data_IF_149670799549
#
_entry.id   IF_149670799549
#
_cell.length_a   1.000
_cell.length_b   1.000
_cell.length_c   1.000
_cell.angle_alpha   90.00
_cell.angle_beta   90.00
_cell.angle_gamma   90.00
#
_symmetry.space_group_name_H-M   'P 1'
#
loop_
_entity.id
_entity.type
_entity.pdbx_description
1 polymer ?
#
# COMPACT_ATOMS: atom_id res chain seq x y z
N UNK A 1 3.04 -30.13 3.76
CA UNK A 1 3.85 -29.61 2.69
C UNK A 1 3.71 -27.79 3.28
N UNK A 2 4.92 -27.52 3.25
CA UNK A 2 4.65 -26.07 3.54
C UNK A 2 4.47 -25.11 2.09
N UNK A 3 3.60 -24.03 2.47
CA UNK A 3 2.94 -23.59 1.69
C UNK A 3 4.18 -22.49 0.76
N UNK A 4 4.22 -23.24 -0.04
CA UNK A 4 5.35 -22.78 -1.14
C UNK A 4 4.59 -21.43 -1.72
N UNK A 5 5.61 -20.43 -1.39
CA UNK A 5 5.15 -19.06 -1.52
C UNK A 5 5.58 -18.90 -3.02
N UNK A 6 4.12 -19.04 -3.71
CA UNK A 6 4.79 -18.90 -5.30
C UNK A 6 4.58 -17.72 -5.84
N UNK A 7 5.61 -16.62 -5.82
CA UNK A 7 5.49 -15.34 -6.44
C UNK A 7 5.60 -15.81 -7.93
N UNK A 8 4.22 -15.03 -7.87
CA UNK A 8 3.68 -14.79 -9.30
C UNK A 8 4.04 -13.34 -10.02
N UNK A 9 5.17 -13.27 -10.62
CA UNK A 9 5.29 -11.89 -11.22
C UNK A 9 4.19 -11.25 -12.73
N UNK A 10 2.75 -10.30 -12.20
CA UNK A 10 2.21 -10.31 -13.40
C UNK A 10 3.03 -8.67 -13.95
N UNK A 11 3.17 -8.55 -14.87
CA UNK A 11 3.16 -7.14 -15.85
C UNK A 11 2.43 -6.87 -16.59
N UNK A 12 2.11 -5.68 -16.28
CA UNK A 12 0.58 -4.61 -16.31
C UNK A 12 0.58 -4.79 -18.05
N UNK A 13 -0.15 -5.54 -18.59
CA UNK A 13 -0.79 -5.72 -19.67
C UNK A 13 -2.47 -5.47 -19.25
N UNK A 14 -3.73 -4.60 -20.60
CA UNK A 14 -4.42 -4.69 -20.17
C UNK A 14 -5.19 -5.95 -20.20
N UNK A 15 -6.12 -6.56 -18.95
CA UNK A 15 -6.81 -7.63 -18.99
C UNK A 15 -6.15 -8.69 -19.15
N UNK A 16 -5.31 -9.25 -18.20
CA UNK A 16 -4.72 -10.19 -18.27
C UNK A 16 -5.54 -11.28 -16.73
N UNK A 17 -5.85 -12.61 -17.16
CA UNK A 17 -6.79 -13.62 -16.08
C UNK A 17 -5.46 -14.83 -16.35
N UNK A 18 -4.54 -14.53 -15.35
CA UNK A 18 -3.44 -15.63 -15.32
C UNK A 18 -4.91 -16.79 -14.06
N UNK A 19 -4.51 -17.99 -14.89
CA UNK A 19 -4.97 -19.24 -14.09
C UNK A 19 -3.69 -20.01 -13.55
N UNK A 20 -4.00 -20.06 -12.33
CA UNK A 20 -3.10 -21.01 -11.83
C UNK A 20 -3.64 -22.56 -11.53
N UNK A 21 -3.41 -23.63 -12.00
CA UNK A 21 -3.70 -24.93 -11.37
C UNK A 21 -2.90 -25.57 -10.43
N UNK A 22 -3.45 -26.12 -9.04
CA UNK A 22 -2.65 -26.54 -8.00
C UNK A 22 -3.32 -27.77 -7.85
N UNK A 23 -2.20 -28.76 -7.33
CA UNK A 23 -3.03 -30.08 -6.42
C UNK A 23 -3.05 -29.63 -5.12
N UNK A 24 -3.97 -30.12 -4.69
CA UNK A 24 -3.86 -29.62 -2.75
C UNK A 24 -4.13 -31.50 -1.71
N UNK A 25 -3.95 -31.57 -1.46
CA UNK A 25 -3.52 -33.35 -0.12
C UNK A 25 -4.09 -32.13 1.12
N UNK A 26 -5.63 -32.41 1.42
CA UNK A 26 -5.98 -32.30 2.71
C UNK A 26 -5.87 -33.35 4.23
N UNK A 27 -5.50 -34.47 3.95
CA UNK A 27 -4.79 -35.71 4.85
C UNK A 27 -3.30 -35.57 5.07
N UNK A 28 -2.86 -34.73 4.19
CA UNK A 28 -1.52 -34.76 4.24
C UNK A 28 -1.58 -32.95 4.72
N UNK A 29 -2.30 -31.74 5.03
CA UNK A 29 -2.37 -30.94 5.54
C UNK A 29 -2.68 -31.12 7.04
N UNK A 30 -3.64 -31.74 7.41
CA UNK A 30 -4.50 -31.60 8.83
C UNK A 30 -3.16 -32.53 9.52
N UNK A 31 -2.01 -33.82 8.45
CA UNK A 31 -0.62 -34.32 9.88
C UNK A 31 0.11 -33.08 10.17
N UNK A 32 0.50 -32.09 8.80
CA UNK A 32 0.51 -30.93 9.38
C UNK A 32 0.38 -29.69 10.24
N UNK A 33 -0.85 -30.12 10.38
CA UNK A 33 -1.47 -29.18 11.54
C UNK A 33 -1.48 -27.89 11.35
N UNK A 34 -1.92 -27.86 9.85
CA UNK A 34 -2.48 -26.76 9.44
C UNK A 34 -2.84 -26.02 9.75
N UNK A 35 -2.87 -24.52 9.82
CA UNK A 35 -4.63 -23.59 10.48
C UNK A 35 -5.57 -23.54 9.70
N UNK A 36 -5.62 -24.22 8.42
CA UNK A 36 -6.52 -24.23 7.45
C UNK A 36 -6.76 -25.61 6.57
N UNK A 37 -7.81 -26.15 6.49
CA UNK A 37 -7.84 -27.00 5.87
C UNK A 37 -8.08 -26.84 4.17
N UNK A 38 -8.35 -25.40 3.82
CA UNK A 38 -8.54 -24.87 2.63
C UNK A 38 -7.31 -24.34 2.05
N UNK A 39 -6.61 -24.83 0.69
CA UNK A 39 -5.33 -24.28 0.00
C UNK A 39 -5.17 -22.73 -0.27
N UNK A 40 -4.16 -22.66 0.68
CA UNK A 40 -4.23 -20.62 0.62
C UNK A 40 -2.93 -20.65 -0.30
N UNK A 41 -3.07 -19.31 -0.89
CA UNK A 41 -1.69 -18.88 -1.84
C UNK A 41 -1.96 -17.16 -1.32
N UNK A 42 -0.57 -16.74 -1.21
CA UNK A 42 -0.31 -15.54 -0.80
C UNK A 42 -0.03 -14.73 -2.34
N UNK A 43 -0.82 -14.03 -2.32
CA UNK A 43 -0.52 -12.87 -3.61
C UNK A 43 0.27 -11.65 -2.95
N UNK A 44 1.14 -10.76 -3.73
CA UNK A 44 2.04 -9.71 -3.67
C UNK A 44 1.41 -8.80 -4.60
N UNK A 45 1.63 -7.53 -4.70
CA UNK A 45 1.40 -6.73 -5.26
C UNK A 45 2.61 -5.44 -5.17
N UNK A 46 3.24 -5.18 -6.14
CA UNK A 46 4.59 -4.32 -5.78
C UNK A 46 5.36 -3.49 -7.28
N UNK A 47 5.90 -2.70 -7.21
CA UNK A 47 6.93 -1.95 -8.57
C UNK A 47 7.91 -3.09 -8.62
N UNK A 48 8.27 -3.84 -9.55
CA UNK A 48 9.33 -4.77 -9.25
C UNK A 48 10.48 -4.28 -9.67
N UNK A 49 10.68 -2.63 -9.99
CA UNK A 49 11.52 -1.49 -10.36
C UNK A 49 12.24 -1.31 -9.42
N UNK A 50 11.87 -1.78 -7.53
CA UNK A 50 12.57 -1.42 -6.57
C UNK A 50 12.54 -2.70 -5.83
N UNK A 51 13.50 -2.62 -4.71
CA UNK A 51 13.55 -3.64 -3.92
C UNK A 51 12.01 -3.98 -2.97
N UNK A 52 12.19 -5.42 -2.76
CA UNK A 52 11.23 -5.58 -1.63
C UNK A 52 11.06 -4.96 -0.58
N UNK A 53 12.85 -4.62 0.33
CA UNK A 53 12.93 -4.26 1.53
C UNK A 53 12.23 -2.84 1.51
N UNK A 54 13.22 -2.33 0.88
CA UNK A 54 12.34 -1.28 -0.12
C UNK A 54 10.96 -0.51 0.37
N UNK A 55 10.23 -1.39 -0.47
CA UNK A 55 8.73 -1.39 -0.49
C UNK A 55 7.92 -1.43 0.56
N UNK A 56 8.38 -2.45 1.39
CA UNK A 56 8.48 -2.94 2.47
C UNK A 56 7.89 -1.73 3.43
N UNK A 57 9.29 -1.15 3.80
CA UNK A 57 9.53 0.16 4.60
C UNK A 57 8.60 1.28 4.38
N UNK A 58 8.35 1.50 2.68
CA UNK A 58 7.38 2.72 2.60
C UNK A 58 6.36 1.98 2.63
N UNK A 59 5.96 1.28 2.90
CA UNK A 59 4.27 0.84 2.47
C UNK A 59 3.50 0.68 1.50
N UNK A 60 4.16 0.09 0.68
CA UNK A 60 3.63 0.09 -0.90
C UNK A 60 4.01 -1.05 -2.10
N UNK A 61 4.66 -2.40 -0.81
CA UNK A 61 4.03 -3.61 -0.71
C UNK A 61 2.40 -3.89 0.12
N UNK A 62 1.85 -4.53 -1.36
CA UNK A 62 0.10 -5.40 -0.73
C UNK A 62 0.70 -6.75 -0.79
N UNK A 63 0.06 -7.04 0.26
CA UNK A 63 0.15 -8.91 0.33
C UNK A 63 -1.18 -9.02 1.06
N UNK A 64 -1.87 -10.45 0.39
CA UNK A 64 -3.53 -10.79 0.78
C UNK A 64 -3.36 -12.20 0.63
N UNK A 65 -3.98 -12.23 1.50
CA UNK A 65 -4.37 -14.05 1.19
C UNK A 65 -5.36 -14.28 0.66
N UNK A 66 -4.93 -15.20 -0.50
CA UNK A 66 -6.45 -15.71 -1.46
C UNK A 66 -6.57 -17.35 -1.35
N UNK A 67 -7.73 -17.39 -1.51
CA UNK A 67 -8.02 -19.06 -1.75
C UNK A 67 -7.37 -19.56 -3.25
N UNK A 68 -7.05 -21.05 -3.50
CA UNK A 68 -6.75 -21.34 -4.17
C UNK A 68 -7.55 -22.35 -5.23
N UNK A 69 -9.07 -22.10 -4.68
CA UNK A 69 -10.07 -22.72 -5.07
C UNK A 69 -11.48 -21.16 -5.34
N UNK A 70 -10.97 -20.14 -5.73
CA UNK A 70 -11.57 -19.12 -5.98
C UNK A 70 -11.23 -18.41 -7.02
N UNK A 71 -12.47 -17.31 -6.86
CA UNK A 71 -12.22 -16.23 -8.15
C UNK A 71 -11.94 -15.23 -7.61
N UNK A 72 -11.17 -14.67 -7.46
CA UNK A 72 -10.64 -13.37 -6.94
C UNK A 72 -10.04 -11.93 -8.08
N UNK A 73 -11.60 -11.17 -7.48
CA UNK A 73 -10.98 -9.46 -8.44
C UNK A 73 -10.04 -8.92 -7.49
N UNK A 74 -9.06 -8.20 -8.87
CA UNK A 74 -8.10 -7.38 -7.52
C UNK A 74 -8.07 -5.76 -8.47
N UNK A 75 -8.91 -5.00 -8.16
CA UNK A 75 -9.02 -3.75 -8.90
C UNK A 75 -7.59 -2.73 -8.33
N UNK A 76 -6.91 -2.62 -8.94
CA UNK A 76 -5.44 -1.57 -8.49
C UNK A 76 -5.84 -0.71 -9.28
N UNK A 77 -6.15 0.47 -8.28
CA UNK A 77 -5.93 2.55 -8.18
C UNK A 77 -4.66 2.52 -8.45
N UNK A 78 -4.07 3.35 -9.49
CA UNK A 78 -2.94 3.45 -10.27
C UNK A 78 -2.74 5.03 -9.69
N UNK A 79 -2.18 5.06 -8.38
CA UNK A 79 -1.59 6.68 -8.42
C UNK A 79 -0.22 7.46 -8.39
N UNK A 80 0.21 7.90 -9.02
CA UNK A 80 1.38 8.50 -9.55
C UNK A 80 1.92 9.90 -8.62
N UNK A 81 2.26 9.41 -7.80
CA UNK A 81 3.10 10.65 -6.63
C UNK A 81 4.67 11.35 -7.64
N UNK A 82 4.31 12.19 -7.71
CA UNK A 82 5.56 13.15 -8.17
C UNK A 82 6.06 14.46 -6.88
N UNK A 83 6.98 13.70 -6.33
CA UNK A 83 7.83 14.83 -5.10
C UNK A 83 8.62 15.67 -6.15
N UNK A 84 8.64 17.03 -5.38
CA UNK A 84 9.57 18.07 -5.74
C UNK A 84 11.48 17.98 -5.74
N UNK A 85 11.21 16.86 -4.59
CA UNK A 85 12.72 16.41 -3.96
C UNK A 85 12.83 15.15 -4.02
N UNK A 86 11.86 14.36 -3.99
CA UNK A 86 12.35 12.88 -3.74
C UNK A 86 11.90 12.26 -5.16
N UNK A 87 12.39 11.15 -5.38
CA UNK A 87 12.26 10.07 -6.30
C UNK A 87 10.36 9.74 -6.38
N UNK A 88 9.66 9.82 -7.86
CA UNK A 88 8.76 10.06 -8.21
C UNK A 88 8.13 8.40 -7.96
N UNK A 89 6.87 8.14 -6.93
CA UNK A 89 6.62 6.83 -6.58
C UNK A 89 5.22 6.76 -7.36
N UNK A 90 5.30 5.13 -7.20
CA UNK A 90 3.31 4.54 -7.81
C UNK A 90 3.22 4.27 -6.51
N UNK A 91 1.79 4.78 -5.80
CA UNK A 91 1.08 4.13 -4.83
C UNK A 91 0.08 3.51 -5.43
N UNK A 92 -0.16 2.22 -5.03
CA UNK A 92 -1.38 1.17 -5.82
C UNK A 92 -2.11 1.32 -3.94
N UNK A 93 -3.61 2.06 -4.67
CA UNK A 93 -5.23 1.89 -4.11
C UNK A 93 -5.42 -0.36 -4.40
N UNK A 94 -5.07 -0.63 -4.07
CA UNK A 94 -5.39 -2.19 -4.00
C UNK A 94 -6.84 -2.41 -3.15
N UNK A 95 -7.71 -2.89 -3.86
CA UNK A 95 -8.68 -3.37 -3.38
C UNK A 95 -9.22 -5.09 -3.87
N UNK A 96 -9.36 -5.91 -3.11
CA UNK A 96 -9.25 -7.67 -3.41
C UNK A 96 -10.49 -8.13 -2.87
N UNK A 97 -11.03 -8.50 -4.23
CA UNK A 97 -12.65 -9.24 -3.64
C UNK A 97 -12.51 -10.57 -4.26
N UNK A 98 -12.89 -11.25 -3.26
CA UNK A 98 -12.76 -12.83 -3.18
C UNK A 98 -13.63 -13.85 -3.07
N UNK A 99 -14.48 -14.17 -4.10
CA UNK A 99 -15.67 -15.37 -4.53
C UNK A 99 -15.14 -16.87 -3.89
N UNK A 100 -15.03 -17.12 -3.03
CA UNK A 100 -14.81 -18.68 -2.50
C UNK A 100 -15.75 -19.74 -2.82
N UNK A 101 -15.23 -20.41 -3.43
CA UNK A 101 -16.21 -22.18 -3.50
C UNK A 101 -15.72 -22.30 -2.18
N UNK A 102 -17.09 -22.88 -1.73
CA UNK A 102 -17.19 -23.68 -0.43
C UNK A 102 -16.68 -25.65 -0.88
N UNK A 103 -17.11 -26.00 -1.99
CA UNK A 103 -16.54 -27.16 -2.38
C UNK A 103 -15.27 -27.65 -2.48
N UNK A 104 -14.26 -28.13 -2.08
CA UNK A 104 -12.97 -28.23 -2.39
C UNK A 104 -12.88 -29.83 -3.14
N UNK A 105 -13.22 -29.37 -4.10
CA UNK A 105 -12.81 -30.37 -5.26
C UNK A 105 -11.25 -30.51 -5.62
N UNK A 106 -10.54 -30.33 -5.27
CA UNK A 106 -9.20 -30.19 -5.36
C UNK A 106 -8.36 -31.10 -4.70
N UNK A 107 -8.75 -31.71 -3.59
CA UNK A 107 -8.20 -32.76 -2.82
C UNK A 107 -7.89 -34.07 -3.47
N UNK A 108 -7.29 -34.40 -3.35
CA UNK A 108 -5.97 -35.52 -4.20
C UNK A 108 -6.78 -37.01 -3.35
N UNK A 109 -7.39 -36.96 -2.19
CA UNK A 109 -7.59 -37.81 -1.17
C UNK A 109 -9.41 -38.17 -1.59
N UNK A 110 -10.28 -37.04 -2.00
CA UNK A 110 -11.18 -37.56 -2.60
C UNK A 110 -11.26 -38.33 -3.73
N UNK A 111 -12.47 -38.94 -4.28
CA UNK A 111 -12.57 -40.00 -5.48
C UNK A 111 -13.32 -38.73 -6.58
N UNK A 112 -12.72 -38.58 -7.61
CA UNK A 112 -12.89 -37.81 -8.67
C UNK A 112 -12.69 -36.22 -8.94
N UNK A 113 -11.66 -35.94 -8.06
CA UNK A 113 -10.57 -35.02 -7.95
C UNK A 113 -10.35 -34.51 -9.08
N UNK A 114 -10.03 -33.21 -9.44
CA UNK A 114 -9.64 -32.17 -10.13
C UNK A 114 -8.81 -31.20 -9.43
N UNK A 115 -7.90 -30.67 -10.75
CA UNK A 115 -6.93 -29.64 -10.23
C UNK A 115 -7.61 -28.59 -9.67
N UNK A 116 -7.29 -27.87 -8.56
CA UNK A 116 -7.41 -26.31 -8.16
C UNK A 116 -7.48 -25.47 -9.27
N UNK A 117 -8.62 -24.55 -9.69
CA UNK A 117 -7.89 -23.18 -10.67
C UNK A 117 -8.24 -22.25 -9.75
N UNK A 118 -7.42 -21.25 -9.23
CA UNK A 118 -7.79 -19.84 -9.10
C UNK A 118 -7.51 -19.12 -9.93
N UNK A 119 -9.06 -18.12 -10.26
CA UNK A 119 -9.13 -16.68 -11.66
C UNK A 119 -8.69 -16.02 -10.77
N UNK A 120 -7.60 -14.95 -11.09
CA UNK A 120 -7.17 -13.79 -10.79
C UNK A 120 -7.58 -13.52 -11.91
N UNK A 121 -8.81 -12.17 -11.03
CA UNK A 121 -8.92 -10.98 -12.77
C UNK A 121 -8.43 -9.80 -12.25
N UNK A 122 -7.23 -9.09 -12.84
CA UNK A 122 -6.81 -7.86 -12.77
C UNK A 122 -7.68 -6.84 -13.60
N UNK A 123 -8.02 -5.18 -12.47
CA UNK A 123 -8.67 -4.49 -13.16
C UNK A 123 -7.76 -3.10 -12.51
N UNK A 124 -7.94 -2.02 -13.65
CA UNK A 124 -7.35 -0.79 -13.18
C UNK A 124 -8.14 0.03 -13.79
N UNK A 125 -8.97 0.55 -12.79
CA UNK A 125 -10.41 1.21 -12.53
C UNK A 125 -9.26 2.90 -13.11
N UNK A 126 -8.96 3.06 -12.82
CA UNK A 126 -8.48 4.37 -13.29
C UNK A 126 -7.14 4.97 -13.18
N UNK A 127 -6.36 5.67 -13.82
CA UNK A 127 -5.02 6.34 -13.27
C UNK A 127 -5.35 7.57 -13.07
N UNK A 128 -4.88 7.79 -11.84
CA UNK A 128 -4.61 9.10 -10.92
C UNK A 128 -3.24 9.83 -10.99
N UNK A 129 -2.95 10.95 -11.12
CA UNK A 129 -1.76 11.71 -11.31
C UNK A 129 -2.07 12.82 -10.03
N UNK A 130 -1.06 12.55 -8.96
CA UNK A 130 -1.57 13.25 -7.90
C UNK A 130 0.18 13.60 -7.80
N UNK A 131 0.77 15.33 -8.10
CA UNK A 131 1.59 16.07 -7.64
C UNK A 131 1.19 16.87 -6.34
N UNK A 132 2.33 16.27 -5.46
CA UNK A 132 2.52 16.81 -4.05
C UNK A 132 3.43 18.17 -4.50
N UNK A 133 3.02 18.78 -4.39
CA UNK A 133 4.20 20.06 -3.95
C UNK A 133 4.56 19.92 -2.29
N UNK A 134 5.76 19.51 -2.09
CA UNK A 134 5.89 20.09 -0.73
C UNK A 134 6.60 21.28 -0.48
N UNK A 135 5.77 23.06 -0.15
CA UNK A 135 6.18 23.96 0.38
C UNK A 135 6.84 24.15 1.72
N UNK A 136 7.83 24.80 1.80
CA UNK A 136 8.42 24.75 3.31
C UNK A 136 6.89 25.84 3.97
N UNK A 137 6.82 25.31 5.24
CA UNK A 137 5.54 25.65 6.26
C UNK A 137 5.92 27.16 6.59
N UNK A 138 7.65 27.81 6.35
CA UNK A 138 8.08 28.93 6.47
C UNK A 138 8.94 29.30 5.80
N UNK A 139 8.74 30.45 4.92
CA UNK A 139 9.64 31.19 4.00
C UNK A 139 10.47 32.21 5.55
N UNK A 140 11.57 31.86 4.88
CA UNK A 140 12.38 32.62 6.10
C UNK A 140 12.01 34.26 6.15
N UNK A 141 11.94 35.06 4.81
CA UNK A 141 11.69 36.62 5.16
C UNK A 141 10.15 36.16 5.81
N UNK A 142 9.20 35.41 5.71
CA UNK A 142 7.85 35.50 7.00
C UNK A 142 8.49 35.44 8.35
N UNK A 143 9.59 34.22 8.31
CA UNK A 143 10.18 34.16 9.72
C UNK A 143 10.71 35.47 10.30
N UNK A 144 11.34 36.22 9.71
CA UNK A 144 12.10 37.06 9.90
C UNK A 144 11.16 38.66 9.96
N UNK A 145 9.75 38.71 9.16
CA UNK A 145 8.84 39.68 9.29
C UNK A 145 8.25 39.39 10.75
N UNK A 146 8.05 38.23 10.82
CA UNK A 146 7.11 38.16 12.05
C UNK A 146 7.73 38.27 13.58
N UNK A 147 9.20 37.86 13.65
CA UNK A 147 9.81 38.33 14.53
C UNK A 147 10.32 39.52 14.81
N UNK A 148 10.48 40.58 13.54
CA UNK A 148 10.81 42.24 12.96
C UNK A 148 9.47 42.78 14.21
N UNK A 149 8.06 42.25 13.75
CA UNK A 149 6.95 42.87 14.36
C UNK A 149 7.10 42.59 16.03
N UNK A 150 7.40 41.59 16.45
CA UNK A 150 7.21 41.44 18.06
C UNK A 150 8.30 42.64 18.58
N UNK A 151 9.48 42.73 17.74
CA UNK A 151 11.00 43.01 18.32
C UNK A 151 10.09 44.62 18.25
N UNK A 152 9.91 45.12 17.11
CA UNK A 152 9.59 46.72 16.87
C UNK A 152 8.25 47.19 18.43
N UNK A 153 7.28 45.64 18.31
CA UNK A 153 6.47 46.35 19.41
C UNK A 153 7.05 46.13 20.81
N UNK A 154 8.11 45.24 20.78
CA UNK A 154 8.42 45.47 22.30
C UNK A 154 9.34 46.69 22.44
N UNK A 155 9.94 47.62 21.56
CA UNK A 155 10.80 48.80 21.79
C UNK A 155 9.31 49.70 21.96
N UNK A 156 8.25 49.92 21.17
CA UNK A 156 7.22 51.08 21.43
C UNK A 156 6.92 51.31 22.51
N UNK A 157 6.49 49.69 23.19
CA UNK A 157 5.97 49.73 24.90
C UNK A 157 7.05 50.19 25.64
N UNK A 158 8.45 49.72 25.42
CA UNK A 158 9.67 50.24 26.27
C UNK A 158 9.75 51.77 25.52
N UNK A 159 9.48 52.48 25.15
CA UNK A 159 9.76 53.82 25.07
C UNK A 159 8.70 54.11 25.38
N UNK A 160 7.50 53.68 25.32
CA UNK A 160 6.41 54.27 26.02
C UNK A 160 6.18 54.73 27.73
N UNK A 161 6.37 53.51 28.49
CA UNK A 161 6.61 53.03 29.31
C UNK A 161 7.96 54.04 30.18
N UNK A 162 9.26 54.16 29.38
CA UNK A 162 10.18 54.84 29.57
C UNK A 162 10.06 56.77 29.52
N UNK A 163 8.97 56.85 28.49
CA UNK A 163 8.45 58.31 28.54
C UNK A 163 7.50 58.48 30.03
N UNK A 164 6.55 57.99 30.29
CA UNK A 164 5.73 58.54 31.42
C UNK A 164 6.27 57.83 32.82
N UNK A 165 7.33 57.09 32.94
CA UNK A 165 8.48 57.15 34.31
C UNK A 165 9.49 58.79 33.94
N UNK A 166 9.81 59.37 32.57
CA UNK A 166 10.20 60.77 32.61
C UNK A 166 9.29 61.64 32.90
N UNK A 167 8.07 61.59 32.79
CA UNK A 167 6.74 62.49 32.96
C UNK A 167 6.60 62.28 34.80
N UNK A 168 6.74 61.37 35.00
CA UNK A 168 6.25 61.13 36.76
C UNK A 168 7.07 61.30 37.59
N UNK A 169 8.38 61.77 37.78
CA UNK A 169 9.67 62.19 38.52
C UNK A 169 9.92 63.56 38.21
#
# INVERSE_FOLDING_TARGET
>A
MSPTTTWFRVRAQFRKVPAIFLKYNTTAAYLNESLTTAPGMWLAIYDPSRDLIEMQSEGQLYTAQIDANSHTVVNIGLEYYTYLNRTASYRYDVTISTRQNLDLVCDITKGGWYPCHVTIEMQIPSFRRTIIREEMKQDWVRVVADAGAYFALIQFLTWTVSGMAWSCG
#
